data_IF_041750342077
#
_entry.id   IF_041750342077
#
_cell.length_a   1.000
_cell.length_b   1.000
_cell.length_c   1.000
_cell.angle_alpha   90.00
_cell.angle_beta   90.00
_cell.angle_gamma   90.00
#
_symmetry.space_group_name_H-M   'P 1'
#
loop_
_entity.id
_entity.type
_entity.pdbx_description
1 polymer ?
#
# COMPACT_ATOMS: atom_id res chain seq x y z
N UNK A 1 -8.95 41.51 -25.97
CA UNK A 1 -9.27 39.84 -26.82
C UNK A 1 -7.97 38.95 -26.75
N UNK A 2 -7.19 38.62 -25.36
CA UNK A 2 -6.01 38.25 -25.35
C UNK A 2 -5.92 37.52 -24.16
N UNK A 3 -6.22 36.18 -23.76
CA UNK A 3 -6.63 35.57 -22.43
C UNK A 3 -6.89 34.34 -22.28
N UNK A 4 -7.44 33.61 -23.98
CA UNK A 4 -8.03 32.25 -24.25
C UNK A 4 -6.80 31.68 -24.84
N UNK A 5 -5.38 32.31 -25.41
CA UNK A 5 -4.22 31.27 -25.54
C UNK A 5 -3.31 31.11 -25.14
N UNK A 6 -2.86 31.64 -23.95
CA UNK A 6 -2.28 31.61 -22.64
C UNK A 6 -2.63 30.20 -21.73
N UNK A 7 -4.20 30.19 -20.95
CA UNK A 7 -4.83 29.12 -20.41
C UNK A 7 -4.66 28.09 -21.38
N UNK A 8 -5.03 27.87 -23.18
CA UNK A 8 -5.25 26.73 -23.76
C UNK A 8 -3.81 26.34 -23.90
N UNK A 9 -2.71 27.01 -23.87
CA UNK A 9 -1.47 26.54 -23.84
C UNK A 9 -0.79 26.02 -22.75
N UNK A 10 -1.18 25.92 -21.62
CA UNK A 10 -1.35 25.52 -20.01
C UNK A 10 -1.95 24.49 -20.03
N UNK A 11 -3.28 24.19 -20.68
CA UNK A 11 -4.43 23.18 -20.26
C UNK A 11 -3.64 21.83 -21.08
N UNK A 12 -2.99 22.66 -22.38
CA UNK A 12 -2.13 21.22 -22.95
C UNK A 12 -0.48 21.17 -22.60
N UNK A 13 -0.35 21.34 -21.53
CA UNK A 13 1.38 21.47 -20.61
C UNK A 13 0.91 20.14 -19.94
N UNK A 14 1.96 19.32 -19.80
CA UNK A 14 2.37 18.50 -19.06
C UNK A 14 2.53 18.86 -17.45
N UNK A 15 3.13 20.15 -17.47
CA UNK A 15 3.41 20.57 -16.16
C UNK A 15 2.35 21.30 -15.08
N UNK A 16 1.12 21.49 -15.94
CA UNK A 16 -0.08 21.70 -15.43
C UNK A 16 -0.71 20.82 -15.02
N UNK A 17 -1.12 19.63 -15.63
CA UNK A 17 -1.77 18.55 -15.61
C UNK A 17 -0.72 17.94 -13.77
N UNK A 18 0.92 17.73 -13.82
CA UNK A 18 1.40 17.33 -12.86
C UNK A 18 1.19 17.29 -11.34
N UNK A 19 1.14 19.46 -11.74
CA UNK A 19 0.48 20.24 -10.04
C UNK A 19 -1.02 19.56 -10.19
N UNK A 20 -1.55 19.68 -10.73
CA UNK A 20 -3.18 19.37 -10.57
C UNK A 20 -3.24 17.87 -10.24
N UNK A 21 -2.64 16.72 -10.11
CA UNK A 21 -2.76 15.47 -10.26
C UNK A 21 -2.22 15.34 -8.65
N UNK A 22 -1.00 16.32 -8.78
CA UNK A 22 -0.26 16.11 -7.25
C UNK A 22 -1.32 16.81 -6.07
N UNK A 23 -1.67 17.87 -6.45
CA UNK A 23 -2.83 18.55 -5.48
C UNK A 23 -4.01 17.73 -5.22
N UNK A 24 -4.40 17.25 -6.11
CA UNK A 24 -5.63 16.49 -6.17
C UNK A 24 -5.44 15.09 -5.02
N UNK A 25 -4.21 14.32 -5.37
CA UNK A 25 -4.33 13.16 -4.42
C UNK A 25 -3.78 14.59 -2.66
N UNK A 26 -3.05 15.30 -2.82
CA UNK A 26 -3.12 15.83 -1.55
C UNK A 26 -4.13 16.32 -0.56
N UNK A 27 -4.99 16.74 -1.56
CA UNK A 27 -6.85 17.59 -1.22
C UNK A 27 -7.31 16.08 -0.45
N UNK A 28 -7.15 14.70 -1.63
CA UNK A 28 -7.63 13.47 -1.09
C UNK A 28 -7.10 13.09 0.34
N UNK A 29 -5.76 13.34 0.03
CA UNK A 29 -5.79 12.61 1.37
C UNK A 29 -6.46 13.65 2.89
N UNK A 30 -5.81 14.68 2.61
CA UNK A 30 -6.57 15.81 4.12
C UNK A 30 -7.92 16.02 4.02
N UNK A 31 -8.79 15.52 3.28
CA UNK A 31 -10.19 15.14 3.46
C UNK A 31 -10.63 14.15 4.15
N UNK A 32 -9.44 12.96 4.19
CA UNK A 32 -9.62 11.41 4.95
C UNK A 32 -10.84 10.76 3.67
N UNK A 33 -10.70 10.92 2.50
CA UNK A 33 -12.16 10.74 1.37
C UNK A 33 -11.96 9.15 1.49
N UNK A 34 -10.37 8.27 1.70
CA UNK A 34 -10.26 7.46 1.44
C UNK A 34 -10.00 6.32 2.45
N UNK A 35 -9.98 7.04 3.20
CA UNK A 35 -9.51 6.53 4.94
C UNK A 35 -7.83 5.96 4.51
N UNK A 36 -7.51 4.93 5.14
CA UNK A 36 -6.15 4.89 5.14
C UNK A 36 -5.97 3.96 3.56
N UNK A 37 -4.93 4.79 2.98
CA UNK A 37 -4.76 4.04 1.51
C UNK A 37 -4.37 2.45 2.03
N UNK A 38 -4.74 1.86 0.79
CA UNK A 38 -4.44 0.63 0.67
C UNK A 38 -3.51 0.22 0.61
N UNK A 39 -2.72 -0.62 1.65
CA UNK A 39 -1.38 -1.42 2.01
C UNK A 39 -1.50 -2.82 1.77
N UNK A 40 -0.43 -3.32 1.27
CA UNK A 40 -0.27 -4.95 0.93
C UNK A 40 0.06 -5.17 2.25
N UNK A 41 -0.43 -6.53 2.78
CA UNK A 41 -0.10 -7.04 3.85
C UNK A 41 1.32 -8.13 3.55
N UNK A 42 2.06 -8.28 4.68
CA UNK A 42 3.02 -9.26 4.58
C UNK A 42 2.41 -10.46 4.71
N UNK A 43 3.71 -11.27 3.74
CA UNK A 43 3.36 -12.81 3.70
C UNK A 43 4.02 -13.34 4.36
N UNK A 44 4.34 -15.02 3.98
CA UNK A 44 5.36 -16.00 4.55
C UNK A 44 5.40 -16.92 3.37
N UNK A 45 4.39 -17.86 3.02
CA UNK A 45 3.86 -19.23 2.50
C UNK A 45 3.28 -18.84 1.16
N UNK A 46 1.90 -17.89 1.57
CA UNK A 46 1.16 -17.92 0.57
C UNK A 46 1.27 -16.61 0.20
N UNK A 47 1.56 -16.12 -1.12
CA UNK A 47 1.86 -14.64 -1.29
C UNK A 47 0.47 -13.82 -1.41
N UNK A 48 -0.96 -14.54 -1.94
CA UNK A 48 -2.12 -14.08 -2.04
C UNK A 48 -2.78 -13.16 -0.45
N UNK A 49 -2.63 -13.97 0.88
CA UNK A 49 -2.66 -13.49 1.98
C UNK A 49 -2.18 -11.99 2.57
N UNK A 50 -1.58 -11.72 0.99
CA UNK A 50 -1.32 -9.84 1.54
C UNK A 50 -2.70 -8.93 1.47
N UNK A 51 -3.15 -9.80 0.21
CA UNK A 51 -4.69 -8.72 0.22
C UNK A 51 -6.02 -8.98 0.98
N UNK A 52 -5.44 -10.12 2.59
CA UNK A 52 -6.28 -10.25 3.06
C UNK A 52 -5.65 -9.46 4.79
N UNK A 53 -6.52 -9.14 5.21
CA UNK A 53 -6.28 -8.13 6.85
C UNK A 53 -6.76 -9.39 7.62
N UNK A 54 -5.47 -9.80 8.11
CA UNK A 54 -5.85 -11.06 9.32
C UNK A 54 -6.08 -10.40 10.78
N UNK A 55 -6.76 -10.66 11.33
CA UNK A 55 -6.81 -10.31 12.98
C UNK A 55 -6.58 -11.67 13.79
N UNK A 56 -5.97 -11.77 15.09
CA UNK A 56 -5.87 -12.86 15.84
C UNK A 56 -7.06 -11.90 17.24
N UNK A 57 -7.87 -12.55 17.73
CA UNK A 57 -8.44 -11.77 19.14
C UNK A 57 -8.62 -12.95 19.97
N UNK A 58 -7.87 -13.13 21.28
CA UNK A 58 -8.17 -13.32 22.49
C UNK A 58 -8.26 -12.76 23.66
N UNK A 59 -9.42 -13.32 24.82
CA UNK A 59 -9.52 -12.45 25.77
C UNK A 59 -8.80 -12.79 26.78
N UNK A 60 -8.64 -11.56 27.68
CA UNK A 60 -7.40 -11.55 28.55
C UNK A 60 -8.73 -10.48 29.83
N UNK A 61 -9.45 -10.55 30.58
CA UNK A 61 -10.81 -10.35 31.19
C UNK A 61 -9.75 -9.13 32.22
N UNK A 62 -8.52 -9.12 32.62
CA UNK A 62 -7.71 -8.42 33.37
C UNK A 62 -6.37 -7.69 32.96
N UNK A 63 -6.89 -6.25 32.77
CA UNK A 63 -5.67 -5.60 32.01
C UNK A 63 -4.31 -6.29 33.30
N UNK A 64 -2.94 -6.48 32.78
CA UNK A 64 -2.02 -6.55 33.89
C UNK A 64 -1.45 -4.79 33.70
N UNK A 65 -1.43 -4.46 35.15
CA UNK A 65 -0.85 -3.32 35.31
C UNK A 65 -0.11 -2.66 34.90
N UNK A 66 1.09 -3.64 34.82
CA UNK A 66 2.47 -3.43 34.22
C UNK A 66 2.58 -3.45 32.75
N UNK A 67 1.05 -4.00 32.00
CA UNK A 67 1.10 -3.94 30.87
C UNK A 67 1.95 -2.74 29.89
N UNK A 68 3.06 -2.74 29.48
CA UNK A 68 3.73 -2.16 28.62
C UNK A 68 3.80 -1.91 27.07
N UNK A 69 2.80 -1.41 26.33
CA UNK A 69 2.81 -1.98 24.46
C UNK A 69 3.56 -0.95 24.20
N UNK A 70 4.89 -0.97 24.68
CA UNK A 70 5.95 0.28 23.80
C UNK A 70 6.48 -0.28 22.24
N UNK A 71 6.36 0.33 21.28
CA UNK A 71 7.82 -0.10 20.29
C UNK A 71 6.88 -0.49 19.00
N UNK A 72 7.28 -0.89 18.48
CA UNK A 72 7.39 -1.42 17.11
C UNK A 72 6.07 -2.12 17.11
N UNK A 73 6.26 -3.32 17.48
CA UNK A 73 4.64 -3.88 18.37
C UNK A 73 3.28 -3.56 18.48
N UNK A 74 3.30 -2.02 19.38
CA UNK A 74 2.17 -1.93 19.50
C UNK A 74 1.45 -1.11 18.18
N UNK A 75 1.92 -1.00 17.16
CA UNK A 75 1.00 -1.09 16.03
C UNK A 75 0.39 -2.15 15.27
N UNK A 76 0.99 -3.25 15.88
CA UNK A 76 -0.04 -4.54 15.42
C UNK A 76 -0.65 -4.88 16.61
N UNK A 77 -0.05 -4.98 18.24
CA UNK A 77 -0.56 -5.55 19.66
C UNK A 77 -1.83 -3.90 20.34
N UNK A 78 -2.67 -4.89 20.11
CA UNK A 78 -3.60 -3.93 21.24
C UNK A 78 -4.50 -3.96 21.84
N UNK A 79 -4.53 -4.03 23.38
CA UNK A 79 -5.51 -4.08 24.42
C UNK A 79 -6.89 -3.78 24.45
N UNK A 80 -7.70 -4.47 23.81
CA UNK A 80 -9.22 -3.56 24.00
C UNK A 80 -9.43 -3.57 25.47
N UNK A 81 -9.85 -2.16 26.28
CA UNK A 81 -10.65 -2.35 27.80
C UNK A 81 -11.70 -2.59 27.75
N UNK A 82 -12.75 -2.42 26.82
CA UNK A 82 -13.90 -2.28 26.69
C UNK A 82 -14.65 -3.78 26.35
N UNK A 83 -14.01 -4.41 25.74
CA UNK A 83 -13.58 -5.71 25.43
C UNK A 83 -13.28 -6.58 26.46
N UNK A 84 -12.32 -6.42 27.02
CA UNK A 84 -11.32 -7.05 27.83
C UNK A 84 -10.54 -8.35 26.72
N UNK A 85 -10.07 -7.99 26.01
CA UNK A 85 -9.50 -8.81 24.90
C UNK A 85 -8.27 -8.28 24.67
N UNK A 86 -6.98 -9.06 23.67
CA UNK A 86 -5.97 -9.10 23.22
C UNK A 86 -6.46 -9.12 22.02
N UNK A 87 -5.96 -7.93 20.97
CA UNK A 87 -5.87 -7.94 19.51
C UNK A 87 -5.11 -7.79 18.59
N UNK A 88 -4.78 -8.85 17.86
CA UNK A 88 -3.05 -8.64 16.99
C UNK A 88 -3.38 -8.70 15.82
N UNK A 89 -2.75 -7.33 14.92
CA UNK A 89 -3.10 -7.48 13.56
C UNK A 89 -1.66 -7.82 12.38
N UNK A 90 -2.57 -8.86 11.80
CA UNK A 90 -1.42 -9.21 10.88
C UNK A 90 -0.64 -10.83 11.03
N UNK A 91 0.26 -11.00 10.79
CA UNK A 91 0.65 -12.18 10.82
C UNK A 91 1.92 -12.07 12.13
N UNK A 92 1.51 -13.14 13.06
CA UNK A 92 2.45 -13.16 14.09
C UNK A 92 3.46 -14.40 14.03
N UNK A 93 5.35 -13.88 14.21
CA UNK A 93 6.22 -14.41 13.91
C UNK A 93 6.64 -15.21 15.42
N UNK A 94 7.32 -16.24 15.43
CA UNK A 94 8.22 -16.85 16.88
C UNK A 94 8.73 -15.37 17.65
N UNK A 95 9.69 -14.95 16.88
CA UNK A 95 10.03 -14.03 17.61
C UNK A 95 9.19 -12.66 18.33
N UNK A 96 8.18 -12.23 17.31
CA UNK A 96 7.45 -10.82 17.68
C UNK A 96 6.55 -11.15 19.02
N UNK A 97 6.03 -12.67 18.93
CA UNK A 97 5.40 -13.59 20.42
C UNK A 97 6.13 -13.26 21.32
N UNK A 98 7.79 -13.88 21.17
CA UNK A 98 8.73 -13.80 22.16
C UNK A 98 8.57 -12.01 23.01
N UNK A 99 8.97 -11.63 21.78
CA UNK A 99 8.80 -9.84 22.33
C UNK A 99 8.20 -9.80 22.92
N UNK A 100 6.35 -9.51 22.38
CA UNK A 100 5.59 -9.81 23.60
C UNK A 100 5.17 -10.18 24.40
N UNK A 101 5.37 -11.42 24.85
CA UNK A 101 5.85 -11.54 26.51
C UNK A 101 6.69 -11.27 27.44
N UNK A 102 7.37 -9.67 26.79
CA UNK A 102 8.46 -9.40 27.43
C UNK A 102 7.39 -8.01 27.77
N UNK A 103 6.24 -7.74 27.58
CA UNK A 103 5.62 -6.23 27.31
C UNK A 103 4.74 -6.17 28.73
N UNK A 104 4.83 -7.69 30.03
CA UNK A 104 3.93 -7.37 31.16
C UNK A 104 4.37 -9.12 31.81
N UNK A 105 5.07 -8.88 33.10
CA UNK A 105 5.29 -9.92 33.85
C UNK A 105 4.23 -11.22 34.06
N UNK A 106 2.84 -10.82 33.71
CA UNK A 106 2.04 -11.43 34.80
C UNK A 106 1.91 -12.67 33.88
N UNK A 107 1.36 -13.85 34.61
CA UNK A 107 1.11 -15.25 33.70
C UNK A 107 0.24 -15.23 33.29
N UNK A 108 -1.05 -14.98 33.57
CA UNK A 108 -2.09 -14.63 32.38
C UNK A 108 -1.70 -14.21 30.95
N UNK A 109 -1.45 -12.54 31.35
CA UNK A 109 -0.65 -12.51 30.05
C UNK A 109 0.13 -13.07 29.22
N UNK A 110 1.09 -13.64 29.21
CA UNK A 110 2.49 -14.66 28.84
C UNK A 110 0.88 -16.31 28.31
N UNK A 111 0.57 -16.20 29.13
CA UNK A 111 -0.57 -17.50 28.56
C UNK A 111 -1.49 -16.67 27.10
N UNK A 112 -1.92 -15.54 27.64
CA UNK A 112 -2.59 -15.32 26.12
C UNK A 112 -1.89 -15.21 25.50
N UNK A 113 -0.58 -14.54 25.08
CA UNK A 113 0.29 -14.02 24.13
C UNK A 113 0.51 -15.69 23.43
N UNK A 114 0.74 -16.43 24.05
CA UNK A 114 0.84 -17.95 23.45
C UNK A 114 -0.21 -18.63 23.09
N UNK A 115 -1.01 -18.31 23.56
CA UNK A 115 -2.47 -18.68 23.19
C UNK A 115 -3.28 -18.07 21.70
N UNK A 116 -2.90 -16.91 21.50
CA UNK A 116 -3.20 -15.87 20.46
C UNK A 116 -2.37 -16.58 19.19
N UNK A 117 -1.32 -16.59 19.56
CA UNK A 117 0.34 -17.10 19.09
C UNK A 117 -1.00 -18.45 18.16
N UNK A 118 -1.14 -19.20 18.81
CA UNK A 118 -1.57 -20.87 18.21
C UNK A 118 -3.23 -20.74 17.52
N UNK A 119 -3.75 -19.18 17.97
CA UNK A 119 -5.29 -19.09 17.62
C UNK A 119 -5.26 -18.74 16.06
N UNK A 120 -5.72 -19.65 15.55
CA UNK A 120 -5.94 -19.16 14.03
C UNK A 120 -6.15 -17.75 13.19
N UNK A 121 -5.32 -17.22 12.10
CA UNK A 121 -5.38 -15.50 11.60
C UNK A 121 -7.00 -15.57 11.09
N UNK A 122 -7.94 -14.38 11.07
CA UNK A 122 -9.55 -14.75 10.60
C UNK A 122 -9.20 -13.41 9.59
N UNK A 123 -9.42 -13.95 8.80
CA UNK A 123 -9.22 -13.21 7.62
C UNK A 123 -10.88 -11.95 8.09
N UNK A 124 -10.20 -10.58 8.33
CA UNK A 124 -11.40 -9.86 8.21
C UNK A 124 -12.32 -8.56 7.27
N UNK A 125 -11.49 -8.20 5.95
CA UNK A 125 -11.43 -7.78 5.38
C UNK A 125 -10.22 -7.87 3.97
N UNK A 126 -11.09 -7.57 3.05
CA UNK A 126 -10.05 -7.72 1.40
C UNK A 126 -9.59 -6.62 1.03
N UNK A 127 -8.37 -6.38 0.90
CA UNK A 127 -8.00 -5.26 0.05
C UNK A 127 -8.74 -4.96 -1.35
N UNK A 128 -8.84 -6.05 -1.91
CA UNK A 128 -8.69 -6.11 -3.51
C UNK A 128 -9.88 -4.84 -4.32
N UNK A 129 -10.99 -4.90 -3.43
CA UNK A 129 -11.93 -3.86 -3.85
C UNK A 129 -11.29 -2.43 -3.98
N UNK A 130 -10.21 -2.21 -2.51
CA UNK A 130 -9.72 -0.79 -2.26
C UNK A 130 -8.90 -0.65 -3.51
N UNK A 131 -7.71 -1.90 -3.95
CA UNK A 131 -6.63 -1.60 -4.90
C UNK A 131 -7.55 -1.46 -6.36
N UNK A 132 -9.11 -1.61 -6.48
CA UNK A 132 -9.37 -1.32 -7.74
C UNK A 132 -9.91 -0.30 -8.03
N UNK A 133 -10.97 0.32 -7.03
CA UNK A 133 -10.58 1.61 -6.92
C UNK A 133 -9.89 2.35 -7.13
N UNK A 134 -8.53 2.57 -6.36
CA UNK A 134 -6.95 3.17 -6.41
C UNK A 134 -6.89 3.29 -8.11
N UNK A 135 -6.59 2.06 -8.85
CA UNK A 135 -6.86 1.61 -9.80
C UNK A 135 -7.52 2.75 -10.77
N UNK A 136 -8.72 2.93 -10.88
CA UNK A 136 -9.58 2.99 -11.55
C UNK A 136 -9.93 4.73 -11.36
N UNK A 137 -9.23 5.35 -10.22
CA UNK A 137 -9.63 6.30 -9.66
C UNK A 137 -8.54 7.52 -10.32
N UNK A 138 -6.90 6.82 -9.75
CA UNK A 138 -5.95 7.22 -10.54
C UNK A 138 -6.12 7.27 -11.67
N UNK A 139 -6.32 5.73 -12.51
CA UNK A 139 -6.66 6.04 -14.11
C UNK A 139 -7.53 6.98 -14.77
N UNK A 140 -8.72 7.17 -14.55
CA UNK A 140 -9.54 8.31 -14.87
C UNK A 140 -9.08 9.13 -14.61
N UNK A 141 -8.41 9.81 -13.39
CA UNK A 141 -7.91 10.81 -13.15
C UNK A 141 -6.68 11.60 -14.34
N UNK A 142 -5.43 10.76 -14.41
CA UNK A 142 -4.76 10.46 -15.14
C UNK A 142 -4.82 11.14 -16.76
N UNK A 143 -6.07 9.89 -17.66
CA UNK A 143 -6.77 10.37 -18.43
C UNK A 143 -7.31 11.34 -18.77
N UNK A 144 -7.82 11.84 -17.70
CA UNK A 144 -8.30 13.13 -18.47
C UNK A 144 -7.50 14.24 -18.80
N UNK A 145 -6.54 14.52 -18.36
CA UNK A 145 -5.26 15.00 -18.42
C UNK A 145 -4.47 14.82 -19.74
N UNK A 146 -4.53 13.13 -20.13
CA UNK A 146 -4.30 13.01 -21.62
C UNK A 146 -4.67 13.58 -22.25
N UNK A 147 -6.26 13.69 -21.90
CA UNK A 147 -6.92 13.78 -23.66
C UNK A 147 -6.98 15.27 -23.40
N UNK A 148 -6.55 15.96 -22.53
CA UNK A 148 -6.67 17.64 -22.73
C UNK A 148 -5.35 17.89 -22.93
N UNK A 149 -3.96 17.14 -23.00
CA UNK A 149 -2.73 17.49 -23.81
C UNK A 149 -3.06 16.91 -24.78
N UNK A 150 -4.43 16.37 -25.72
CA UNK A 150 -4.22 15.66 -26.66
C UNK A 150 -3.86 14.36 -27.19
N UNK A 151 -3.19 13.79 -25.91
CA UNK A 151 -2.64 12.00 -26.39
C UNK A 151 -4.27 11.38 -26.57
N UNK A 152 -4.05 10.20 -26.64
CA UNK A 152 -5.26 8.93 -26.56
C UNK A 152 -5.49 8.61 -25.52
N UNK A 153 -6.47 8.70 -24.64
CA UNK A 153 -6.39 8.46 -23.30
C UNK A 153 -6.38 6.49 -23.17
N UNK A 154 -6.77 5.90 -23.86
CA UNK A 154 -7.20 4.63 -24.17
C UNK A 154 -6.14 4.14 -24.31
N UNK A 155 -4.94 4.24 -25.44
CA UNK A 155 -3.60 3.80 -25.28
C UNK A 155 -2.67 4.21 -23.86
N UNK A 156 -3.14 5.19 -23.35
CA UNK A 156 -2.72 5.46 -22.08
C UNK A 156 -3.09 4.52 -20.66
N UNK A 157 -4.34 4.24 -21.01
CA UNK A 157 -4.93 3.59 -19.82
C UNK A 157 -4.46 2.21 -19.55
N UNK A 158 -4.43 1.56 -21.09
CA UNK A 158 -3.72 0.02 -21.26
C UNK A 158 -2.67 -0.31 -20.51
N UNK A 159 -1.52 1.35 -20.79
CA UNK A 159 0.13 0.77 -19.97
C UNK A 159 0.05 1.27 -18.85
N UNK A 160 -0.73 2.30 -18.29
CA UNK A 160 -0.99 2.34 -16.66
C UNK A 160 -1.61 1.01 -16.01
N UNK A 161 -2.71 0.06 -16.56
CA UNK A 161 -3.41 -0.71 -15.97
C UNK A 161 -1.84 -1.83 -15.74
N UNK A 162 -1.21 -1.91 -16.91
CA UNK A 162 -0.31 -3.01 -17.06
C UNK A 162 1.19 -2.73 -15.59
N UNK A 163 1.30 -1.21 -15.88
CA UNK A 163 2.52 -0.35 -14.59
C UNK A 163 1.52 -1.02 -13.17
N UNK A 164 0.44 -0.50 -13.07
CA UNK A 164 -0.41 -0.47 -11.50
C UNK A 164 0.39 -2.37 -11.23
N UNK A 165 -0.27 -3.02 -12.25
CA UNK A 165 0.07 -4.23 -11.80
C UNK A 165 1.53 -4.93 -11.32
N UNK A 166 2.31 -4.12 -12.28
CA UNK A 166 3.69 -4.30 -12.29
C UNK A 166 3.90 -3.88 -10.64
N UNK A 167 3.68 -2.92 -9.87
CA UNK A 167 3.73 -2.29 -9.05
C UNK A 167 3.17 -3.31 -8.03
N UNK A 168 1.72 -3.27 -8.13
CA UNK A 168 1.17 -4.66 -6.66
C UNK A 168 2.66 -5.47 -6.73
N UNK A 169 2.89 -6.39 -8.14
CA UNK A 169 4.18 -7.36 -8.27
C UNK A 169 4.76 -6.77 -7.41
N UNK A 170 5.87 -5.91 -7.59
CA UNK A 170 6.85 -5.55 -7.01
C UNK A 170 6.97 -5.34 -5.38
N UNK A 171 5.77 -4.69 -5.08
CA UNK A 171 5.44 -4.41 -3.56
C UNK A 171 5.13 -6.04 -2.66
N UNK A 172 4.53 -6.96 -3.70
CA UNK A 172 4.74 -7.90 -3.14
C UNK A 172 5.73 -8.88 -2.74
N UNK A 173 7.00 -8.69 -3.53
CA UNK A 173 8.09 -9.05 -4.05
C UNK A 173 8.81 -8.74 -2.46
N UNK A 174 8.42 -7.29 -2.24
CA UNK A 174 8.84 -6.58 -0.95
C UNK A 174 8.73 -6.90 -0.04
N UNK A 175 7.38 -7.02 0.28
CA UNK A 175 6.76 -7.45 1.48
C UNK A 175 6.18 -8.73 2.03
N UNK A 176 7.27 -9.63 1.82
CA UNK A 176 7.77 -11.34 1.77
C UNK A 176 8.66 -10.83 3.13
N UNK A 177 8.36 -11.41 4.21
CA UNK A 177 9.28 -10.91 5.12
C UNK A 177 10.35 -12.13 4.98
N UNK A 178 11.27 -12.82 4.51
CA UNK A 178 12.56 -12.79 4.27
C UNK A 178 13.46 -11.73 3.46
N UNK A 179 12.36 -11.30 2.33
CA UNK A 179 13.02 -9.95 1.63
C UNK A 179 13.33 -8.82 2.14
N UNK A 180 11.92 -8.60 3.06
CA UNK A 180 11.92 -7.22 4.15
C UNK A 180 13.41 -7.25 4.43
N UNK A 181 13.44 -8.51 5.73
CA UNK A 181 14.35 -9.01 6.17
C UNK A 181 16.02 -8.27 5.65
N UNK A 182 16.27 -8.60 4.43
CA UNK A 182 17.01 -8.48 3.86
C UNK A 182 17.25 -6.62 3.84
N UNK A 183 16.41 -6.17 3.68
CA UNK A 183 16.13 -4.93 3.32
C UNK A 183 15.91 -4.19 1.84
N UNK A 184 15.18 -5.00 1.30
CA UNK A 184 15.37 -4.85 -0.40
C UNK A 184 13.76 -4.91 -0.55
N UNK A 185 13.64 -3.20 -0.46
CA UNK A 185 12.35 -2.17 -1.03
C UNK A 185 11.82 -2.76 -2.37
N UNK A 186 10.33 -2.34 -2.54
CA UNK A 186 10.04 -1.99 -3.26
C UNK A 186 10.17 -1.77 -4.62
N UNK A 187 10.97 -0.84 -4.28
CA UNK A 187 11.97 -0.05 -5.95
C UNK A 187 13.05 -0.75 -5.91
N UNK A 188 13.74 -1.41 -5.42
CA UNK A 188 14.52 -2.70 -6.17
C UNK A 188 13.62 -3.46 -6.71
N UNK A 189 12.69 -4.21 -6.60
CA UNK A 189 11.97 -4.84 -7.04
C UNK A 189 11.48 -4.13 -8.38
N UNK A 190 10.99 -3.24 -8.45
CA UNK A 190 10.41 -2.31 -9.94
C UNK A 190 11.36 -2.10 -10.35
N UNK A 191 12.38 -1.91 -9.97
CA UNK A 191 14.31 -1.86 -11.24
C UNK A 191 14.16 -3.24 -11.95
N UNK A 192 14.21 -4.23 -10.63
CA UNK A 192 14.64 -5.52 -11.19
C UNK A 192 13.80 -6.24 -12.51
N UNK A 193 11.98 -5.93 -12.10
CA UNK A 193 11.59 -6.72 -12.71
C UNK A 193 11.15 -5.48 -14.37
N UNK A 194 11.43 -4.14 -14.24
CA UNK A 194 11.94 -3.65 -15.36
C UNK A 194 12.90 -3.97 -15.71
N UNK A 195 13.94 -3.96 -15.72
CA UNK A 195 15.09 -5.04 -16.58
C UNK A 195 14.71 -5.99 -16.74
N UNK A 196 14.04 -6.70 -16.29
CA UNK A 196 13.67 -8.09 -16.79
C UNK A 196 13.08 -8.15 -17.77
N UNK A 197 11.90 -6.86 -17.87
CA UNK A 197 10.68 -7.10 -18.85
C UNK A 197 11.34 -6.31 -20.49
N UNK A 198 12.40 -5.28 -19.95
CA UNK A 198 13.07 -5.04 -21.23
C UNK A 198 13.90 -5.71 -22.11
N UNK A 199 14.83 -6.94 -21.56
CA UNK A 199 15.73 -7.22 -21.78
C UNK A 199 15.24 -9.02 -22.25
N UNK A 200 14.00 -9.22 -22.15
CA UNK A 200 13.28 -10.42 -22.08
C UNK A 200 12.49 -10.22 -23.53
N UNK A 201 11.21 -10.09 -23.40
CA UNK A 201 10.22 -9.76 -24.56
C UNK A 201 10.40 -8.14 -25.04
N UNK A 202 10.85 -6.93 -24.53
CA UNK A 202 11.30 -5.75 -24.44
C UNK A 202 9.76 -4.87 -24.42
N UNK A 203 9.78 -3.57 -24.74
CA UNK A 203 8.69 -2.64 -23.91
C UNK A 203 8.11 -2.05 -25.04
N UNK A 204 6.77 -2.89 -25.64
CA UNK A 204 5.62 -2.09 -26.97
C UNK A 204 5.40 -0.55 -26.32
N UNK A 205 5.20 0.10 -28.08
CA UNK A 205 4.56 1.20 -27.79
C UNK A 205 3.45 1.94 -27.07
N UNK A 206 2.65 1.09 -26.74
CA UNK A 206 1.42 1.28 -25.60
C UNK A 206 1.74 1.07 -24.34
N UNK A 207 2.62 0.05 -24.29
CA UNK A 207 3.08 0.34 -22.59
C UNK A 207 4.06 1.30 -22.05
N UNK A 208 4.89 1.99 -23.00
CA UNK A 208 5.47 3.26 -23.00
C UNK A 208 4.45 4.51 -22.88
N UNK A 209 3.53 4.57 -23.28
CA UNK A 209 2.68 5.12 -23.49
C UNK A 209 1.78 5.60 -21.96
N UNK A 210 1.70 4.39 -21.23
CA UNK A 210 1.75 4.43 -19.97
C UNK A 210 2.90 5.00 -18.82
N UNK A 211 4.14 4.68 -19.06
CA UNK A 211 5.39 5.07 -18.81
C UNK A 211 5.89 6.49 -18.48
N UNK A 212 4.99 7.40 -18.94
CA UNK A 212 5.09 8.71 -18.72
C UNK A 212 6.37 9.38 -17.34
N UNK A 213 7.48 8.29 -17.15
CA UNK A 213 8.40 8.71 -16.51
C UNK A 213 8.21 10.54 -16.24
N UNK A 214 8.67 11.37 -16.65
CA UNK A 214 8.24 13.15 -16.54
C UNK A 214 7.21 13.45 -15.83
N UNK A 215 6.05 13.05 -16.10
CA UNK A 215 4.70 13.10 -15.41
C UNK A 215 4.69 12.44 -14.34
N UNK A 216 5.59 11.41 -13.85
CA UNK A 216 5.21 10.69 -12.52
C UNK A 216 6.18 11.34 -11.75
N UNK A 217 7.21 12.12 -12.04
CA UNK A 217 8.71 12.43 -11.44
C UNK A 217 8.02 13.78 -10.97
N UNK A 218 7.09 14.91 -11.83
CA UNK A 218 6.32 15.93 -11.79
C UNK A 218 5.92 15.67 -10.67
N UNK A 219 4.89 15.09 -11.35
CA UNK A 219 3.35 14.77 -9.83
C UNK A 219 4.28 14.07 -8.40
N UNK A 220 5.09 13.73 -8.55
CA UNK A 220 6.03 13.25 -7.01
C UNK A 220 6.55 14.41 -6.46
N UNK A 221 7.20 15.22 -7.42
CA UNK A 221 7.35 16.47 -6.74
C UNK A 221 6.43 16.96 -5.78
N UNK A 222 5.44 17.37 -6.38
CA UNK A 222 4.36 17.87 -5.66
C UNK A 222 4.16 17.35 -4.31
N UNK A 223 4.28 16.08 -4.41
CA UNK A 223 3.66 15.26 -3.07
C UNK A 223 4.80 15.12 -2.17
#
# INVERSE_FOLDING_TARGET
>A
MSNNSGLRSLIKSEDWWAVWFGAAIIIVALLHFTGKAPRLGEWITNPLNQFESYERVYPLENKPADLNIEGPLSKHLKYDEEQGVLIYKGLMTAKQMREMQKFSSDPEYKSAIDQLYHSPPVAKSNIILKLLFLMVSLGLMSAIGMKAMGHKPFEFLSGYIVIFVLAIIAYTFSDQNVIKAYGLGYAFWALLLGLLISNTIGTPKWLLAGARTEMYIKTGLVL
#
